data_IF_994922852467
#
_entry.id   IF_994922852467
#
_cell.length_a   1.000
_cell.length_b   1.000
_cell.length_c   1.000
_cell.angle_alpha   90.00
_cell.angle_beta   90.00
_cell.angle_gamma   90.00
#
_symmetry.space_group_name_H-M   'P 1'
#
loop_
_entity.id
_entity.type
_entity.pdbx_description
1 polymer ?
#
# COMPACT_ATOMS: atom_id res chain seq x y z
N UNK A 1 16.56 -12.60 -19.44
CA UNK A 1 15.63 -12.13 -19.32
C UNK A 1 14.86 -11.51 -17.78
N UNK A 2 14.37 -10.80 -17.58
CA UNK A 2 13.81 -11.17 -15.87
C UNK A 2 12.74 -11.31 -16.69
N UNK A 3 12.09 -12.57 -15.70
CA UNK A 3 10.53 -13.10 -16.68
C UNK A 3 9.31 -11.82 -15.66
N UNK A 4 8.57 -12.05 -15.82
CA UNK A 4 6.84 -11.41 -15.36
C UNK A 4 6.73 -12.14 -14.31
N UNK A 5 5.99 -12.01 -13.48
CA UNK A 5 6.19 -12.43 -12.01
C UNK A 5 5.00 -12.03 -11.42
N UNK A 6 4.18 -12.52 -10.22
CA UNK A 6 3.03 -11.95 -9.50
C UNK A 6 3.43 -11.50 -8.28
N UNK A 7 3.13 -10.30 -7.67
CA UNK A 7 3.15 -10.39 -6.27
C UNK A 7 1.77 -10.68 -5.73
N UNK A 8 1.61 -11.46 -4.59
CA UNK A 8 0.45 -11.36 -4.19
C UNK A 8 0.55 -10.53 -2.74
N UNK A 9 -0.96 -9.35 -2.95
CA UNK A 9 -0.54 -8.47 -2.29
C UNK A 9 -2.04 -8.87 -1.31
N UNK A 10 -1.92 -8.49 -0.30
CA UNK A 10 -3.01 -8.74 0.95
C UNK A 10 -2.81 -7.14 1.92
N UNK A 11 -4.14 -6.72 1.68
CA UNK A 11 -4.26 -5.32 2.52
C UNK A 11 -5.27 -5.90 3.54
N UNK A 12 -5.55 -5.11 4.44
CA UNK A 12 -6.07 -5.45 5.86
C UNK A 12 -6.77 -3.97 5.92
N UNK A 13 -8.17 -3.70 6.12
CA UNK A 13 -8.73 -2.56 6.48
C UNK A 13 -8.90 -2.88 7.87
N UNK A 14 -8.60 -1.63 8.75
CA UNK A 14 -8.97 -1.59 10.24
C UNK A 14 -9.08 -0.07 10.68
N UNK A 15 -9.59 0.57 9.59
CA UNK A 15 -9.30 1.95 9.64
C UNK A 15 -10.64 2.99 10.17
N UNK A 16 -11.77 1.81 10.44
CA UNK A 16 -13.10 2.39 10.30
C UNK A 16 -13.70 3.35 9.51
N UNK A 17 -13.10 3.59 8.11
CA UNK A 17 -13.44 3.47 6.79
C UNK A 17 -13.48 2.30 6.04
N UNK A 18 -14.38 2.91 4.87
CA UNK A 18 -13.56 2.56 3.41
C UNK A 18 -12.55 2.79 2.79
N UNK A 19 -12.09 1.89 2.47
CA UNK A 19 -10.85 1.89 1.55
C UNK A 19 -11.72 2.09 0.10
N UNK A 20 -11.24 3.23 -0.59
CA UNK A 20 -11.18 3.39 -2.47
C UNK A 20 -9.87 4.05 -3.21
N UNK A 21 -9.88 2.88 -3.82
CA UNK A 21 -8.87 3.40 -4.93
C UNK A 21 -8.87 4.31 -5.22
N UNK A 22 -8.00 5.18 -5.08
CA UNK A 22 -7.42 6.76 -6.01
C UNK A 22 -6.88 6.04 -7.53
N UNK A 23 -6.05 5.36 -7.31
CA UNK A 23 -4.96 5.01 -8.12
C UNK A 23 -4.05 4.28 -7.85
N UNK A 24 -3.18 3.35 -9.23
CA UNK A 24 -2.47 2.31 -8.90
C UNK A 24 -1.72 2.20 -10.00
N UNK A 25 -0.40 1.67 -9.90
CA UNK A 25 0.25 1.14 -11.47
C UNK A 25 -0.78 0.20 -12.15
N UNK A 26 -1.41 -0.66 -10.98
CA UNK A 26 -2.01 -1.98 -11.83
C UNK A 26 -3.67 -2.49 -12.01
N UNK A 27 -4.01 -2.24 -12.91
CA UNK A 27 -5.62 -2.46 -13.02
C UNK A 27 -5.95 -3.25 -11.46
N UNK A 28 -5.27 -4.46 -11.25
CA UNK A 28 -6.28 -5.65 -10.57
C UNK A 28 -6.31 -5.07 -9.32
N UNK A 29 -5.84 -3.95 -8.78
CA UNK A 29 -6.05 -3.41 -7.13
C UNK A 29 -7.64 -3.70 -6.98
N UNK A 30 -7.59 -3.74 -5.81
CA UNK A 30 -8.90 -4.09 -5.23
C UNK A 30 -9.55 -2.49 -5.54
N UNK A 31 -10.49 -2.11 -5.90
CA UNK A 31 -11.19 -0.96 -6.07
C UNK A 31 -11.78 -0.52 -4.90
N UNK A 32 -12.22 -1.50 -3.92
CA UNK A 32 -12.64 -1.38 -2.54
C UNK A 32 -12.29 -2.26 -1.35
N UNK A 33 -12.43 -1.72 -0.33
CA UNK A 33 -12.02 -2.45 0.62
C UNK A 33 -12.88 -2.04 2.25
N UNK A 34 -13.91 -2.72 2.22
CA UNK A 34 -14.67 -2.28 3.37
C UNK A 34 -13.90 -2.46 4.79
N UNK A 35 -14.13 -1.53 5.47
CA UNK A 35 -13.95 -1.52 6.97
C UNK A 35 -13.93 -2.71 7.57
N UNK A 36 -12.88 -3.63 8.32
CA UNK A 36 -12.77 -5.19 8.85
C UNK A 36 -12.90 -5.73 8.04
N UNK A 37 -12.08 -5.58 6.38
CA UNK A 37 -11.84 -6.94 5.64
C UNK A 37 -10.63 -7.03 5.38
N UNK A 38 -10.03 -8.13 5.06
CA UNK A 38 -8.95 -7.89 4.44
C UNK A 38 -9.12 -9.09 2.97
N UNK A 39 -8.44 -7.90 2.00
CA UNK A 39 -8.65 -8.29 0.40
C UNK A 39 -6.89 -8.73 -0.06
N UNK A 40 -7.18 -10.26 -0.75
CA UNK A 40 -5.96 -10.57 -1.10
C UNK A 40 -6.50 -10.52 -2.83
N UNK A 41 -5.21 -10.17 -3.27
CA UNK A 41 -5.03 -9.54 -4.72
C UNK A 41 -4.36 -10.05 -5.46
N UNK A 42 -3.88 -10.89 -6.12
CA UNK A 42 -2.31 -11.08 -7.52
C UNK A 42 -2.07 -9.82 -8.12
N UNK A 43 -0.76 -9.30 -8.17
CA UNK A 43 -0.64 -8.02 -9.14
C UNK A 43 0.92 -8.64 -9.97
N UNK A 44 0.64 -8.83 -11.31
CA UNK A 44 1.39 -9.18 -12.11
C UNK A 44 2.36 -7.65 -12.58
N UNK A 45 3.58 -8.02 -12.53
CA UNK A 45 4.60 -7.24 -12.78
C UNK A 45 5.22 -7.46 -13.89
N UNK A 46 4.92 -6.90 -15.02
CA UNK A 46 5.56 -6.91 -16.06
C UNK A 46 7.36 -6.66 -15.63
N UNK A 47 8.04 -7.81 -16.87
CA UNK A 47 9.86 -7.96 -16.62
C UNK A 47 10.56 -6.62 -16.27
N UNK A 48 9.67 -5.50 -17.40
CA UNK A 48 10.77 -4.12 -17.16
C UNK A 48 10.05 -3.32 -16.21
N UNK A 49 9.66 -3.64 -15.16
CA UNK A 49 9.05 -2.63 -13.77
C UNK A 49 9.28 -3.13 -12.91
N UNK A 50 10.23 -2.32 -12.15
CA UNK A 50 11.13 -1.97 -11.25
C UNK A 50 10.48 -1.97 -9.51
N UNK A 51 8.88 -1.25 -9.79
CA UNK A 51 8.14 -0.59 -9.05
C UNK A 51 6.74 -0.83 -8.95
N UNK A 52 6.07 -0.74 -7.85
CA UNK A 52 4.71 -0.39 -8.07
C UNK A 52 4.07 0.51 -6.91
N UNK A 53 2.96 0.96 -6.88
CA UNK A 53 1.91 1.51 -6.06
C UNK A 53 0.52 1.40 -5.78
N UNK A 54 0.20 1.37 -4.78
CA UNK A 54 -1.03 1.77 -4.63
C UNK A 54 -1.63 3.13 -3.66
N UNK A 55 -2.79 3.78 -4.26
CA UNK A 55 -2.98 5.14 -3.24
C UNK A 55 -4.34 5.14 -3.37
N UNK A 56 -4.91 4.38 -1.80
CA UNK A 56 -6.26 4.36 -1.30
C UNK A 56 -6.72 5.64 -0.33
N UNK A 57 -7.64 6.01 -0.44
CA UNK A 57 -9.03 7.29 0.22
C UNK A 57 -9.93 6.47 1.45
N UNK A 58 -8.97 6.86 2.60
CA UNK A 58 -9.78 6.31 3.64
C UNK A 58 -10.91 7.41 4.23
N UNK A 59 -11.99 7.06 4.14
CA UNK A 59 -12.65 7.80 4.11
C UNK A 59 -12.90 8.91 2.94
N UNK A 60 -13.22 10.10 4.18
CA UNK A 60 -13.29 11.44 3.39
C UNK A 60 -11.41 12.15 3.38
N UNK A 61 -10.34 11.38 4.72
CA UNK A 61 -9.29 12.14 5.34
C UNK A 61 -8.73 10.68 6.41
N UNK A 62 -7.45 10.01 6.02
CA UNK A 62 -6.08 10.60 4.98
C UNK A 62 -6.54 10.15 3.78
N UNK A 63 -5.13 9.82 3.03
CA UNK A 63 -5.21 9.02 1.84
C UNK A 63 -3.67 8.25 2.25
N UNK A 64 -4.02 7.35 1.50
CA UNK A 64 -2.81 6.03 2.46
C UNK A 64 -2.19 5.41 0.89
N UNK A 65 -0.66 5.53 0.94
CA UNK A 65 -0.46 4.90 -0.05
C UNK A 65 1.06 4.11 0.55
N UNK A 66 0.85 2.59 -0.45
CA UNK A 66 2.10 1.95 -0.44
C UNK A 66 2.52 1.82 -1.77
N UNK A 67 4.26 2.07 -1.52
CA UNK A 67 4.95 1.66 -2.48
C UNK A 67 6.10 0.19 -2.19
N UNK A 68 6.36 -0.19 -3.37
CA UNK A 68 7.06 -1.61 -2.84
C UNK A 68 8.00 -1.78 -4.34
N UNK A 69 8.93 -2.37 -4.38
CA UNK A 69 10.24 -2.71 -5.57
C UNK A 69 10.19 -4.24 -5.47
N UNK A 70 10.70 -4.53 -6.80
CA UNK A 70 11.18 -6.02 -6.90
C UNK A 70 12.27 -6.35 -6.02
N UNK A 71 12.57 -5.41 -5.56
CA UNK A 71 14.15 -5.87 -4.40
C UNK A 71 13.78 -5.82 -3.13
N UNK A 72 12.62 -6.43 -2.56
CA UNK A 72 11.97 -6.64 -1.51
C UNK A 72 11.78 -5.18 -0.37
N UNK A 73 11.75 -4.21 -1.38
CA UNK A 73 11.91 -2.95 -0.45
C UNK A 73 10.29 -2.24 -0.65
N UNK A 74 9.84 -1.62 0.72
CA UNK A 74 8.96 -1.46 0.58
C UNK A 74 8.76 0.25 1.40
N UNK A 75 7.60 0.78 1.26
CA UNK A 75 7.71 2.26 2.15
C UNK A 75 6.10 2.40 1.71
N UNK A 76 5.82 2.98 3.06
CA UNK A 76 4.24 3.24 3.35
C UNK A 76 3.59 4.62 3.69
N UNK A 77 2.90 5.88 3.65
CA UNK A 77 2.67 6.73 4.24
C UNK A 77 1.44 7.37 3.95
N UNK A 78 0.80 7.90 4.77
CA UNK A 78 -0.43 8.99 5.28
C UNK A 78 -0.11 9.82 4.81
N UNK A 79 -0.60 10.56 3.80
CA UNK A 79 -0.80 12.39 3.42
C UNK A 79 -2.19 12.70 3.83
N UNK A 80 -2.41 14.17 3.74
CA UNK A 80 -3.39 14.44 3.46
C UNK A 80 -3.88 14.51 2.36
N UNK A 81 -5.42 14.25 2.12
CA UNK A 81 -6.28 13.48 0.54
C UNK A 81 -5.78 15.41 -0.65
N UNK A 82 -5.68 16.52 -0.01
CA UNK A 82 -5.84 18.09 -0.54
C UNK A 82 -4.00 17.76 -1.04
N UNK A 83 -3.50 16.94 -0.54
CA UNK A 83 -1.82 16.71 -0.93
C UNK A 83 -1.38 16.06 -2.29
N UNK A 84 -0.28 16.80 -2.74
CA UNK A 84 -0.06 15.68 -4.05
C UNK A 84 0.64 14.10 -3.28
N UNK A 85 0.04 13.67 -4.19
CA UNK A 85 0.35 11.98 -3.94
C UNK A 85 1.83 11.97 -3.94
N UNK A 86 2.62 11.46 -3.09
CA UNK A 86 4.20 11.39 -2.51
C UNK A 86 4.92 10.60 -3.32
N UNK A 87 4.87 9.99 -4.76
CA UNK A 87 5.37 9.41 -5.31
C UNK A 87 7.16 9.27 -5.13
N UNK A 88 7.76 10.62 -5.41
CA UNK A 88 9.39 11.07 -5.57
C UNK A 88 9.76 10.86 -3.81
N UNK A 89 8.59 10.63 -3.01
CA UNK A 89 9.33 10.43 -1.15
C UNK A 89 9.20 8.65 -1.34
N UNK A 90 8.22 8.26 -2.12
CA UNK A 90 8.06 7.24 -1.41
C UNK A 90 9.55 6.27 -2.60
N UNK A 91 9.86 6.65 -3.66
CA UNK A 91 10.52 6.29 -4.52
C UNK A 91 12.28 6.43 -3.89
N UNK A 92 12.41 7.62 -3.09
CA UNK A 92 13.95 8.02 -2.81
C UNK A 92 14.04 7.49 -1.18
N UNK A 93 13.13 6.91 -0.24
CA UNK A 93 13.25 6.31 0.70
C UNK A 93 12.33 4.67 1.12
N UNK A 94 12.87 3.95 0.35
CA UNK A 94 11.94 2.71 0.36
C UNK A 94 13.11 1.64 1.35
N UNK A 95 12.58 1.43 2.42
CA UNK A 95 12.90 0.57 3.50
C UNK A 95 13.01 -1.52 3.02
N UNK A 96 13.83 -1.80 3.53
CA UNK A 96 13.81 -3.37 3.03
C UNK A 96 12.89 -3.88 4.34
N UNK A 97 12.11 -4.87 3.41
CA UNK A 97 11.03 -5.32 4.24
C UNK A 97 9.71 -4.64 4.95
N UNK A 98 10.40 -4.08 5.25
CA UNK A 98 9.36 -3.00 6.39
C UNK A 98 9.29 -1.71 6.34
N UNK A 99 7.85 -1.92 6.65
CA UNK A 99 7.59 0.80 7.05
C UNK A 99 6.72 0.48 7.60
N UNK A 100 6.88 1.35 8.20
CA UNK A 100 5.13 2.34 8.88
C UNK A 100 5.25 3.76 9.11
N UNK A 101 4.13 4.19 9.38
CA UNK A 101 3.80 5.35 8.94
C UNK A 101 2.39 5.68 9.87
N UNK A 102 2.47 7.13 10.33
CA UNK A 102 1.50 7.58 11.25
C UNK A 102 1.02 9.17 11.11
N UNK A 103 -0.29 9.10 11.24
CA UNK A 103 -1.24 10.53 11.07
C UNK A 103 -2.10 10.96 11.95
N UNK A 104 -1.55 11.94 12.84
CA UNK A 104 -2.37 12.53 14.06
C UNK A 104 -3.45 13.72 13.31
N UNK A 105 -4.58 13.12 13.48
CA UNK A 105 -5.86 14.35 13.39
C UNK A 105 -6.45 14.48 15.21
N UNK A 106 -7.07 15.83 15.34
CA UNK A 106 -8.06 16.03 16.83
C UNK A 106 -8.65 15.22 16.74
N UNK A 107 -8.78 14.27 17.57
CA UNK A 107 -9.37 12.68 18.49
C UNK A 107 -9.42 12.03 17.75
N UNK A 108 -8.24 11.22 17.07
CA UNK A 108 -7.98 10.80 16.20
C UNK A 108 -6.71 10.19 15.48
N UNK A 109 -5.91 8.91 15.61
CA UNK A 109 -4.96 8.74 15.17
C UNK A 109 -5.40 7.54 13.79
N UNK A 110 -4.55 7.65 12.53
CA UNK A 110 -4.61 6.39 11.67
C UNK A 110 -2.72 5.57 11.84
N UNK A 111 -2.73 4.87 11.96
CA UNK A 111 -1.38 3.89 11.49
C UNK A 111 -1.49 2.84 10.74
N UNK A 112 -0.52 3.05 9.50
CA UNK A 112 0.10 2.02 8.13
C UNK A 112 1.11 1.67 8.33
N UNK A 113 1.19 0.08 8.33
CA UNK A 113 2.88 -0.94 7.79
C UNK A 113 2.53 -1.37 6.65
N UNK A 114 3.51 -1.79 6.11
CA UNK A 114 3.79 -2.48 5.31
C UNK A 114 4.72 -3.32 5.27
N UNK A 115 4.54 -4.63 4.52
CA UNK A 115 5.60 -5.41 4.42
C UNK A 115 6.00 -6.39 3.12
N UNK A 116 7.03 -6.45 2.79
CA UNK A 116 7.18 -6.71 1.60
C UNK A 116 8.14 -8.35 1.88
N UNK A 117 8.04 -9.53 1.44
CA UNK A 117 8.79 -10.63 1.64
C UNK A 117 9.26 -11.74 0.29
N UNK A 118 9.77 -12.15 0.36
CA UNK A 118 10.33 -13.23 -1.03
C UNK A 118 9.37 -14.90 -0.06
N UNK A 119 8.48 -15.22 -0.98
CA UNK A 119 7.95 -16.99 -0.86
C UNK A 119 8.28 -17.74 -1.92
N UNK A 120 7.46 -19.18 -1.95
CA UNK A 120 7.99 -19.63 -3.20
C UNK A 120 6.87 -19.45 -4.70
N UNK A 121 6.53 -18.41 -4.32
CA UNK A 121 5.78 -17.99 -5.76
C UNK A 121 6.31 -16.67 -6.17
N UNK A 122 7.36 -15.93 -5.00
CA UNK A 122 7.68 -14.61 -5.84
C UNK A 122 7.34 -13.96 -4.70
N UNK A 123 7.14 -12.56 -5.01
CA UNK A 123 6.55 -11.43 -3.60
C UNK A 123 5.11 -11.43 -3.14
N UNK A 124 5.63 -11.54 -1.19
CA UNK A 124 4.20 -11.76 -0.96
C UNK A 124 4.43 -9.81 -0.84
N UNK A 125 3.40 -8.54 -0.79
CA UNK A 125 3.10 -7.69 -0.03
C UNK A 125 2.03 -7.70 0.57
N UNK A 126 2.12 -7.45 2.10
CA UNK A 126 0.90 -7.18 3.24
C UNK A 126 1.01 -5.81 3.76
N UNK A 127 -0.22 -5.53 3.88
CA UNK A 127 -0.22 -4.26 4.16
C UNK A 127 -1.41 -3.65 5.05
N UNK A 128 -1.59 -2.63 6.27
CA UNK A 128 -2.61 -2.50 7.40
C UNK A 128 -2.90 -1.23 7.09
N UNK A 129 -3.69 -1.00 7.59
CA UNK A 129 -4.20 0.71 8.04
C UNK A 129 -5.11 0.28 9.19
N UNK A 130 -4.93 1.25 10.30
CA UNK A 130 -5.89 0.88 11.92
C UNK A 130 -6.11 2.63 12.00
N UNK A 131 -7.17 2.21 12.67
CA UNK A 131 -7.07 4.08 13.50
C UNK A 131 -7.25 3.85 14.87
N UNK A 132 -6.82 4.80 15.91
CA UNK A 132 -7.37 4.81 17.22
C UNK A 132 -7.64 5.98 17.53
N UNK A 133 -8.85 5.78 18.45
CA UNK A 133 -9.60 7.17 18.97
C UNK A 133 -8.89 7.49 20.18
#
# INVERSE_FOLDING_TARGET
MADAFTVTTTITNDSGQDLKLRCSDYEIAAKTINNKVTATFPVPVPANYKVGFFVYDVGDSPGWMVFWTTDNQVFTMLFKISDTIPREQAASNPRQGHSEHEIIYPGYKYTAWARIETNADGQALTANISHAE
#
